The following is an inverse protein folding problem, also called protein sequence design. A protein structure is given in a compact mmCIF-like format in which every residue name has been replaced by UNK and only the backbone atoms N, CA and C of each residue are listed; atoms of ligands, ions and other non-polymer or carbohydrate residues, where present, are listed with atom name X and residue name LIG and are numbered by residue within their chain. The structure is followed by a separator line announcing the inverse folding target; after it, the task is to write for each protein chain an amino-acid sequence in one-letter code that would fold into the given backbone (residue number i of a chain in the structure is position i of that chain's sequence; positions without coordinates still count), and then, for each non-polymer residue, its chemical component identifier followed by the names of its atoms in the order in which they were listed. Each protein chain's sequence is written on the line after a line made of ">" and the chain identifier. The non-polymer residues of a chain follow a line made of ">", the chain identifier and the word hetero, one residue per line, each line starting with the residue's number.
data_IF_925725645597
#
_entry.id   IF_925725645597
#
_cell.length_a   1.000
_cell.length_b   1.000
_cell.length_c   1.000
_cell.angle_alpha   90.00
_cell.angle_beta   90.00
_cell.angle_gamma   90.00
#
_symmetry.space_group_name_H-M   'P 1'
#
loop_
_entity.id
_entity.type
_entity.pdbx_description
1 polymer ?
#
# COMPACT_ATOMS: atom_id res chain seq x y z
N UNK A 1 -5.05 27.16 -11.46
CA UNK A 1 -3.70 26.93 -10.97
C UNK A 1 -3.68 26.40 -9.74
N UNK A 2 -3.44 25.13 -9.47
CA UNK A 2 -3.96 23.82 -8.10
C UNK A 2 -2.31 24.15 -7.99
N UNK A 3 -2.30 24.57 -6.39
CA UNK A 3 -1.06 24.86 -6.00
C UNK A 3 -0.69 23.52 -5.26
N UNK A 4 0.24 23.23 -5.35
CA UNK A 4 0.73 21.71 -4.56
C UNK A 4 0.89 21.71 -3.11
N UNK A 5 0.25 21.20 -2.58
CA UNK A 5 0.28 20.56 -1.07
C UNK A 5 1.23 19.84 -0.50
N UNK A 6 2.50 20.46 -0.52
CA UNK A 6 3.83 19.61 -0.69
C UNK A 6 3.76 19.26 1.25
N UNK A 7 2.79 17.90 1.68
CA UNK A 7 3.05 17.69 3.08
C UNK A 7 4.60 16.32 3.49
N UNK A 8 5.27 17.04 4.12
CA UNK A 8 6.63 16.31 4.58
C UNK A 8 5.54 15.49 6.17
N UNK A 9 6.50 14.33 6.48
CA UNK A 9 5.85 13.07 7.26
C UNK A 9 7.40 12.90 7.82
N UNK A 10 7.53 13.27 9.27
CA UNK A 10 8.56 12.08 9.40
C UNK A 10 9.18 10.90 9.61
N UNK A 11 9.96 10.51 8.65
CA UNK A 11 10.59 9.39 8.62
C UNK A 11 11.35 9.25 9.46
N UNK A 12 11.79 8.39 10.49
CA UNK A 12 12.55 8.04 11.06
C UNK A 12 13.98 8.15 10.07
N UNK A 13 15.14 8.73 10.82
CA UNK A 13 16.25 8.88 9.76
C UNK A 13 16.95 7.84 9.08
N UNK A 14 17.03 7.93 8.05
CA UNK A 14 17.36 6.23 7.43
C UNK A 14 19.21 7.34 6.74
N UNK A 15 19.96 6.38 6.85
CA UNK A 15 21.10 6.73 6.29
C UNK A 15 20.89 7.75 5.27
N UNK A 16 21.84 8.38 4.80
CA UNK A 16 22.23 9.24 3.55
C UNK A 16 21.49 8.56 2.33
N UNK A 17 22.89 7.33 1.75
CA UNK A 17 22.45 6.69 1.04
C UNK A 17 21.38 6.38 0.67
N UNK A 18 20.44 5.36 1.86
CA UNK A 18 18.93 4.67 1.60
C UNK A 18 18.34 6.12 1.40
N UNK A 19 19.00 7.35 2.09
CA UNK A 19 17.37 8.71 1.69
C UNK A 19 17.78 8.87 0.30
N UNK A 20 18.82 8.81 -0.42
CA UNK A 20 19.40 9.12 -1.75
C UNK A 20 18.41 8.32 -2.86
N UNK A 21 18.88 7.03 -2.15
CA UNK A 21 17.76 5.87 -3.23
C UNK A 21 16.02 5.74 -2.94
N UNK A 22 16.00 6.19 -1.81
CA UNK A 22 14.27 6.38 -1.69
C UNK A 22 14.05 7.57 -2.48
N UNK A 23 14.46 8.95 -2.40
CA UNK A 23 14.06 9.79 -3.29
C UNK A 23 14.45 9.90 -4.93
N UNK A 24 15.59 8.75 -5.30
CA UNK A 24 15.15 8.30 -6.68
C UNK A 24 14.12 7.58 -7.16
N UNK A 25 13.52 6.88 -5.99
CA UNK A 25 12.54 5.92 -6.23
C UNK A 25 11.21 6.71 -5.88
N UNK A 26 11.66 7.40 -5.03
CA UNK A 26 10.06 8.85 -5.09
C UNK A 26 9.92 9.24 -6.12
N UNK A 27 8.36 8.79 -6.49
CA UNK A 27 7.90 9.26 -8.24
C UNK A 27 8.72 8.58 -9.60
N UNK A 28 9.56 7.37 -8.99
CA UNK A 28 9.76 6.22 -10.46
C UNK A 28 8.50 6.31 -11.29
N UNK A 29 8.01 6.88 -12.79
CA UNK A 29 7.46 6.67 -13.33
C UNK A 29 6.91 4.74 -13.99
N UNK A 30 8.48 4.55 -13.84
CA UNK A 30 8.46 3.18 -14.04
C UNK A 30 7.56 2.15 -13.69
N UNK A 31 7.23 2.34 -12.05
CA UNK A 31 6.17 1.38 -11.09
C UNK A 31 4.52 2.55 -11.17
N UNK A 32 4.03 3.45 -11.63
CA UNK A 32 2.85 4.26 -11.33
C UNK A 32 1.63 3.15 -11.84
N UNK A 33 2.08 2.78 -12.75
CA UNK A 33 0.57 1.86 -13.19
C UNK A 33 0.74 0.57 -12.00
N UNK A 34 1.80 0.14 -11.70
CA UNK A 34 1.76 -1.07 -10.56
C UNK A 34 1.42 -0.62 -9.38
N UNK A 35 1.71 0.50 -8.79
CA UNK A 35 0.86 1.07 -7.75
C UNK A 35 -0.73 1.44 -7.98
N UNK A 36 -0.70 2.29 -8.99
CA UNK A 36 -2.21 2.33 -9.22
C UNK A 36 -3.32 0.92 -9.64
N UNK A 37 -2.54 -0.31 -9.87
CA UNK A 37 -3.23 -1.24 -9.61
C UNK A 37 -3.18 -2.11 -8.68
N UNK A 38 -2.24 -1.70 -7.42
CA UNK A 38 -2.13 -2.15 -6.48
C UNK A 38 -3.59 -1.11 -5.44
N UNK A 39 -3.36 0.05 -5.59
CA UNK A 39 -4.33 0.64 -5.05
C UNK A 39 -5.65 0.82 -5.34
N UNK A 40 -6.05 0.09 -6.77
CA UNK A 40 -7.29 0.04 -7.34
C UNK A 40 -7.88 -1.47 -6.56
N UNK A 41 -7.01 -2.69 -6.44
CA UNK A 41 -7.71 -3.84 -5.82
C UNK A 41 -7.72 -3.50 -4.36
N UNK A 42 -6.96 -2.65 -3.60
CA UNK A 42 -7.17 -2.85 -2.43
C UNK A 42 -8.63 -1.96 -2.24
N UNK A 43 -8.86 -1.20 -2.73
CA UNK A 43 -10.43 -0.01 -2.59
C UNK A 43 -11.14 -0.94 -2.88
N UNK A 44 -11.25 -1.81 -3.99
CA UNK A 44 -12.34 -2.80 -4.21
C UNK A 44 -12.65 -4.10 -3.67
N UNK A 45 -11.53 -4.96 -3.05
CA UNK A 45 -11.51 -5.44 -1.63
C UNK A 45 -12.19 -4.56 -0.65
N UNK A 46 -11.72 -3.76 -0.46
CA UNK A 46 -12.73 -2.76 0.75
C UNK A 46 -14.37 -2.39 0.14
N UNK A 47 -14.34 -2.00 -0.83
CA UNK A 47 -16.28 -2.03 -1.20
C UNK A 47 -16.90 -3.26 -1.20
N UNK A 48 -16.23 -4.24 -1.26
CA UNK A 48 -16.68 -5.50 -1.02
C UNK A 48 -16.67 -6.02 0.13
N UNK A 49 -15.73 -5.44 1.08
CA UNK A 49 -15.97 -5.96 2.73
C UNK A 49 -16.21 -5.27 3.90
N UNK A 50 -17.19 -3.61 3.50
CA UNK A 50 -17.27 -2.77 4.24
C UNK A 50 -16.72 -2.08 4.87
N UNK A 51 -15.45 -2.22 3.30
CA UNK A 51 -14.20 -0.52 3.92
C UNK A 51 -13.34 -2.14 4.85
N UNK A 52 -13.32 -3.21 4.74
CA UNK A 52 -12.20 -4.16 5.66
C UNK A 52 -11.30 -4.76 4.34
N UNK A 53 -10.02 -4.69 4.42
CA UNK A 53 -9.24 -4.89 3.59
C UNK A 53 -8.42 -6.22 4.24
N UNK A 54 -8.89 -7.49 3.35
CA UNK A 54 -7.64 -8.76 3.83
C UNK A 54 -6.79 -8.33 2.64
N UNK A 55 -5.97 -8.76 2.96
CA UNK A 55 -4.46 -8.95 2.08
C UNK A 55 -4.56 -9.94 0.74
N UNK A 56 -5.10 -11.15 1.32
CA UNK A 56 -5.31 -12.45 0.87
C UNK A 56 -6.68 -12.03 -0.38
N UNK A 57 -7.69 -10.97 -0.06
CA UNK A 57 -8.85 -10.69 -1.22
C UNK A 57 -8.02 -9.92 -2.22
N UNK A 58 -7.25 -8.90 -1.91
CA UNK A 58 -6.37 -8.00 -2.39
C UNK A 58 -5.28 -8.30 -3.47
N UNK A 59 -5.10 -9.82 -2.83
CA UNK A 59 -4.03 -10.59 -3.89
C UNK A 59 -4.94 -11.08 -4.90
N UNK A 60 -5.79 -11.90 -4.92
CA UNK A 60 -7.02 -12.27 -5.97
C UNK A 60 -7.09 -10.78 -7.34
N UNK A 61 -7.33 -9.60 -6.83
CA UNK A 61 -7.62 -8.72 -7.42
C UNK A 61 -6.52 -7.67 -8.44
N UNK A 62 -5.15 -8.25 -7.75
CA UNK A 62 -3.88 -7.67 -8.75
C UNK A 62 -3.67 -8.48 -9.67
N UNK A 63 -2.93 -7.76 -10.74
CA UNK A 63 -3.06 -8.27 -12.10
C UNK A 63 -1.08 -9.24 -12.06
N UNK A 64 -1.52 -9.94 -12.95
CA UNK A 64 0.30 -11.04 -12.40
C UNK A 64 1.88 -10.23 -13.08
N UNK A 65 1.13 -9.11 -13.79
CA UNK A 65 2.49 -8.48 -14.28
C UNK A 65 2.87 -7.47 -13.24
N UNK A 66 1.96 -6.87 -12.61
CA UNK A 66 2.78 -6.24 -11.07
C UNK A 66 3.44 -6.66 -10.45
N UNK A 67 4.53 -5.59 -10.46
CA UNK A 67 5.85 -5.63 -9.78
C UNK A 67 5.82 -6.43 -8.47
N UNK A 68 6.42 -7.74 -8.09
CA UNK A 68 5.79 -7.71 -6.99
C UNK A 68 6.31 -6.89 -5.12
N UNK A 69 7.30 -5.99 -5.15
CA UNK A 69 7.40 -5.41 -4.61
C UNK A 69 6.97 -3.83 -4.69
N UNK A 70 6.32 -3.87 -5.48
CA UNK A 70 5.43 -2.79 -5.28
C UNK A 70 4.15 -2.71 -4.70
N UNK A 71 3.37 -3.68 -4.04
CA UNK A 71 2.27 -4.60 -3.33
C UNK A 71 2.34 -4.13 -2.48
N UNK A 72 4.07 -4.87 -1.63
CA UNK A 72 3.83 -4.10 -0.19
C UNK A 72 4.99 -2.62 0.37
N UNK A 73 5.63 -2.22 -0.64
CA UNK A 73 5.50 -0.77 -0.75
C UNK A 73 4.42 0.26 -0.24
N UNK A 74 3.60 -0.37 -1.50
CA UNK A 74 1.84 0.44 -1.91
C UNK A 74 1.59 -0.12 -0.21
N UNK A 75 0.77 -0.75 0.47
CA UNK A 75 0.89 -0.82 1.28
C UNK A 75 0.95 0.00 3.12
N UNK A 76 2.79 -0.46 2.89
CA UNK A 76 3.15 0.43 3.77
C UNK A 76 3.32 1.56 3.79
N UNK A 77 3.26 2.38 2.76
CA UNK A 77 2.69 4.05 2.20
C UNK A 77 1.73 4.09 2.52
N UNK A 78 0.03 3.59 2.41
CA UNK A 78 -0.71 3.65 2.86
C UNK A 78 -1.35 3.62 4.33
N UNK A 79 -0.29 2.80 4.79
CA UNK A 79 -0.54 2.69 6.30
C UNK A 79 0.05 3.64 7.36
N UNK A 80 1.33 3.82 7.01
CA UNK A 80 2.06 5.54 6.76
C UNK A 80 1.41 6.91 6.80
N UNK A 81 0.53 6.89 5.66
CA UNK A 81 -0.22 8.25 5.54
C UNK A 81 -1.86 8.08 6.22
N UNK A 82 -1.87 7.02 7.04
CA UNK A 82 -3.15 6.63 7.84
C UNK A 82 -4.32 6.33 7.15
N UNK A 83 -4.13 6.00 5.89
CA UNK A 83 -5.25 5.27 5.24
C UNK A 83 -5.55 4.15 5.27
N UNK A 84 -4.79 3.04 5.26
CA UNK A 84 -4.85 1.84 6.17
C UNK A 84 -4.76 1.81 7.00
N UNK A 85 -5.72 1.33 8.15
CA UNK A 85 -5.61 0.90 9.82
C UNK A 85 -5.39 -0.14 10.24
N UNK A 86 -4.42 -0.52 11.03
CA UNK A 86 -4.55 -2.52 11.64
C UNK A 86 -6.10 -2.82 12.23
N UNK A 87 -6.63 -3.77 11.62
CA UNK A 87 -7.93 -4.08 12.46
C UNK A 87 -7.32 -5.77 12.60
N UNK A 88 -6.49 -6.60 12.53
CA UNK A 88 -6.39 -7.57 13.19
C UNK A 88 -5.38 -8.27 12.42
N UNK A 89 -5.37 -9.61 12.25
CA UNK A 89 -4.26 -10.50 11.94
C UNK A 89 -5.67 -11.58 10.83
N UNK A 90 -4.72 -12.35 9.66
CA UNK A 90 -5.34 -13.76 9.35
C UNK A 90 -3.69 -14.05 8.50
N UNK A 91 -3.82 -15.29 8.43
CA UNK A 91 -2.76 -16.01 7.58
C UNK A 91 -2.96 -15.92 5.70
N UNK A 92 -1.46 -15.26 5.82
CA UNK A 92 -1.72 -15.29 3.87
C UNK A 92 -1.47 -16.78 3.22
N UNK A 93 -2.04 -16.71 1.99
CA UNK A 93 -2.73 -17.39 1.44
C UNK A 93 -1.35 -17.39 0.01
N UNK A 94 -0.75 -16.61 -0.06
CA UNK A 94 0.17 -15.88 -0.98
C UNK A 94 1.20 -16.99 -1.37
N UNK A 95 1.43 -17.85 -2.40
CA UNK A 95 2.27 -18.97 -2.79
C UNK A 95 2.87 -18.29 -3.28
N UNK A 96 2.56 -17.49 -4.69
CA UNK A 96 3.71 -16.43 -5.43
C UNK A 96 4.35 -15.59 -4.82
N UNK A 97 4.73 -15.08 -3.66
CA UNK A 97 5.14 -14.19 -2.53
C UNK A 97 6.05 -14.78 -1.82
N UNK A 98 5.86 -15.61 -1.83
CA UNK A 98 6.09 -17.27 -0.41
C UNK A 98 5.94 -17.36 1.09
N UNK A 99 4.80 -16.45 1.11
CA UNK A 99 4.04 -16.16 2.45
C UNK A 99 2.96 -16.79 2.75
N UNK A 100 2.55 -17.84 2.12
CA UNK A 100 1.94 -18.93 2.90
C UNK A 100 1.99 -19.44 4.33
N UNK A 101 1.02 -19.16 5.20
CA UNK A 101 1.15 -19.91 6.12
C UNK A 101 1.54 -18.55 7.20
N UNK A 102 2.04 -17.88 6.69
CA UNK A 102 2.54 -16.38 7.01
C UNK A 102 1.69 -15.65 7.91
N UNK A 103 1.83 -15.09 8.90
CA UNK A 103 0.73 -13.76 9.67
C UNK A 103 0.81 -12.78 8.80
N UNK A 104 -0.54 -12.20 8.21
CA UNK A 104 -0.14 -11.13 7.93
C UNK A 104 -1.81 -10.25 8.23
N UNK A 105 -1.61 -8.79 8.44
CA UNK A 105 -2.04 -7.62 8.82
C UNK A 105 -3.57 -7.25 8.00
N UNK A 106 -4.43 -7.59 8.82
CA UNK A 106 -5.87 -7.27 8.20
C UNK A 106 -5.83 -5.35 8.09
N UNK A 107 -6.59 -5.09 7.14
CA UNK A 107 -6.72 -3.64 7.41
C UNK A 107 -7.99 -3.29 7.74
N UNK A 108 -8.34 -1.33 7.63
CA UNK A 108 -9.65 -0.81 7.26
C UNK A 108 -8.77 0.12 6.60
N UNK A 109 -10.00 0.77 5.64
CA UNK A 109 -9.75 2.04 5.41
C UNK A 109 -10.43 3.40 5.85
N UNK A 110 -9.03 4.06 6.11
CA UNK A 110 -9.32 5.33 6.71
C UNK A 110 -10.53 6.54 5.93
N UNK A 111 -11.64 6.43 5.98
CA UNK A 111 -12.25 7.37 4.92
C UNK A 111 -12.36 8.93 5.63
N UNK A 112 -11.98 9.16 6.81
CA UNK A 112 -12.11 10.52 7.10
C UNK A 112 -10.46 10.66 6.61
N UNK A 113 -9.53 10.03 6.37
CA UNK A 113 -8.13 10.56 6.68
C UNK A 113 -8.41 10.76 4.70
N UNK A 114 -9.27 9.87 4.09
CA UNK A 114 -9.58 10.26 2.64
C UNK A 114 -9.89 11.45 2.46
N UNK A 115 -10.92 12.07 2.46
CA UNK A 115 -11.56 13.19 2.53
C UNK A 115 -11.16 14.86 2.91
N UNK A 116 -9.84 14.73 3.31
CA UNK A 116 -9.14 15.55 4.17
C UNK A 116 -7.58 15.69 3.13
N UNK A 117 -7.71 15.07 1.64
CA UNK A 117 -6.26 15.39 0.80
C UNK A 117 -7.14 15.46 -0.40
#
# INVERSE_FOLDING_TARGET
>A
MADQLVLRFPSAPVDADTESILQLVAGDPLHEDDRAAVVRAILAAAAADGGRVDPNAVRKLIPDNVYPRVIGATYLTLAKKGLLVVDGWTVSEDRAGRNTGKPCRLYRLNTSAARAA
#
